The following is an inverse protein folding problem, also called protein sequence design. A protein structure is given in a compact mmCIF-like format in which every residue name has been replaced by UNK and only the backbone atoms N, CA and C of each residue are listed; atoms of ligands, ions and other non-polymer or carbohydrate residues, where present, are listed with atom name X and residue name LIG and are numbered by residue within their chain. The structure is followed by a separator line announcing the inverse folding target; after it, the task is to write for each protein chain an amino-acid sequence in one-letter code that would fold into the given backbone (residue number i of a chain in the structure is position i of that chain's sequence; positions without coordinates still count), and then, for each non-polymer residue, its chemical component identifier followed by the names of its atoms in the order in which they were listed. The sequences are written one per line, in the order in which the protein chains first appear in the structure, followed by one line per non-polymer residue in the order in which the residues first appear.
data_IF_574781211176
#
_entry.id   IF_574781211176
#
_cell.length_a   1.000
_cell.length_b   1.000
_cell.length_c   1.000
_cell.angle_alpha   90.00
_cell.angle_beta   90.00
_cell.angle_gamma   90.00
#
_symmetry.space_group_name_H-M   'P 1'
#
loop_
_entity.id
_entity.type
_entity.pdbx_description
1 polymer ?
#
# COMPACT_ATOMS: atom_id res chain seq x y z
N UNK A 1 22.01 17.01 6.57
CA UNK A 1 22.23 18.10 7.41
C UNK A 1 21.27 17.69 9.29
N UNK A 2 22.43 18.04 9.90
CA UNK A 2 21.74 18.09 11.28
C UNK A 2 20.86 19.36 11.81
N UNK A 3 21.14 19.97 10.74
CA UNK A 3 21.16 21.33 11.44
C UNK A 3 19.71 22.07 10.37
N UNK A 4 19.00 21.38 9.45
CA UNK A 4 17.67 21.40 8.97
C UNK A 4 16.35 20.41 9.81
N UNK A 5 15.36 21.22 9.71
CA UNK A 5 14.28 20.77 10.40
C UNK A 5 13.48 19.76 9.35
N UNK A 6 13.48 18.62 9.65
CA UNK A 6 12.61 18.04 9.20
C UNK A 6 11.13 18.15 9.43
N UNK A 7 10.13 17.64 8.09
CA UNK A 7 8.67 17.53 8.52
C UNK A 7 8.44 16.54 9.60
N UNK A 8 7.68 15.65 9.81
CA UNK A 8 6.94 14.65 11.04
C UNK A 8 7.79 13.72 11.09
N UNK A 9 8.96 13.39 9.98
CA UNK A 9 9.41 11.73 9.86
C UNK A 9 10.39 12.13 9.18
N UNK A 10 11.65 11.58 9.12
CA UNK A 10 12.96 11.30 8.18
C UNK A 10 12.44 10.06 7.31
N UNK A 11 12.37 10.27 5.96
CA UNK A 11 12.14 9.82 4.81
C UNK A 11 13.32 8.69 4.06
N UNK A 12 13.97 8.28 5.05
CA UNK A 12 15.06 7.20 3.86
C UNK A 12 14.96 6.72 2.58
N UNK A 13 13.21 5.81 1.87
CA UNK A 13 12.88 5.72 0.80
C UNK A 13 11.79 6.67 0.67
N UNK A 14 12.34 8.20 -0.37
CA UNK A 14 11.77 9.44 -0.79
C UNK A 14 11.76 9.92 -1.92
N UNK A 15 11.38 10.81 -2.59
CA UNK A 15 11.74 11.40 -3.76
C UNK A 15 13.41 12.01 -3.96
N UNK A 16 13.51 12.16 -2.69
CA UNK A 16 15.01 12.89 -2.62
C UNK A 16 15.87 11.99 -3.11
N UNK A 17 15.97 10.69 -2.88
CA UNK A 17 16.76 10.12 -3.17
C UNK A 17 16.97 9.98 -4.98
N UNK A 18 16.13 10.55 -5.58
CA UNK A 18 15.50 10.57 -6.98
C UNK A 18 16.53 12.05 -7.26
N UNK A 19 16.13 12.97 -6.60
CA UNK A 19 16.23 14.47 -6.68
C UNK A 19 17.49 14.55 -6.34
N UNK A 20 17.85 14.86 -5.27
CA UNK A 20 19.39 15.02 -4.78
C UNK A 20 20.20 14.65 -5.58
N UNK A 21 20.85 13.55 -6.20
CA UNK A 21 21.82 13.41 -7.22
C UNK A 21 21.55 14.08 -8.25
N UNK A 22 20.44 14.41 -8.89
CA UNK A 22 20.63 14.99 -10.28
C UNK A 22 20.77 16.32 -10.27
N UNK A 23 21.14 17.28 -8.89
CA UNK A 23 21.56 18.54 -8.86
C UNK A 23 23.13 18.28 -9.02
N UNK A 24 23.56 17.32 -8.51
CA UNK A 24 25.16 17.15 -9.34
C UNK A 24 25.62 17.82 -10.86
N UNK A 25 23.84 17.18 -11.72
CA UNK A 25 24.00 16.95 -12.95
C UNK A 25 23.53 18.64 -13.69
N UNK A 26 22.61 19.19 -12.95
CA UNK A 26 21.54 19.98 -13.06
C UNK A 26 22.29 21.02 -12.16
N UNK A 27 22.29 22.43 -12.47
CA UNK A 27 21.74 23.66 -11.81
C UNK A 27 20.67 24.66 -11.44
N UNK A 28 19.64 23.72 -12.39
CA UNK A 28 18.18 24.48 -12.60
C UNK A 28 17.45 23.61 -11.52
N UNK A 29 17.18 23.62 -10.46
CA UNK A 29 15.72 23.11 -10.02
C UNK A 29 14.69 23.11 -10.89
N UNK A 30 14.13 23.58 -11.49
CA UNK A 30 13.15 23.24 -12.81
C UNK A 30 13.40 21.83 -13.39
N UNK A 31 14.69 21.93 -14.54
CA UNK A 31 14.92 20.61 -14.50
C UNK A 31 15.18 19.66 -13.76
N UNK A 32 15.71 20.12 -12.28
CA UNK A 32 16.29 18.73 -11.63
C UNK A 32 15.01 17.90 -10.97
N UNK A 33 13.44 18.97 -10.83
CA UNK A 33 11.98 18.78 -10.74
C UNK A 33 11.66 18.01 -11.56
N UNK A 34 11.63 18.09 -13.27
CA UNK A 34 11.17 17.82 -14.52
C UNK A 34 12.01 16.47 -14.20
N UNK A 35 13.33 16.17 -14.61
CA UNK A 35 13.90 14.99 -14.72
C UNK A 35 13.64 13.81 -14.03
N UNK A 36 13.50 14.43 -12.79
CA UNK A 36 13.28 13.67 -10.96
C UNK A 36 11.79 13.33 -11.53
N UNK A 37 10.59 13.67 -11.75
CA UNK A 37 9.70 13.58 -12.01
C UNK A 37 9.61 12.60 -12.74
N UNK A 38 10.01 12.22 -14.34
CA UNK A 38 10.14 11.31 -15.26
C UNK A 38 10.62 10.34 -14.71
N UNK A 39 11.76 10.53 -14.09
CA UNK A 39 12.46 8.99 -13.66
C UNK A 39 11.22 8.49 -12.45
N UNK A 40 11.04 9.44 -11.52
CA UNK A 40 10.02 8.36 -10.23
C UNK A 40 8.78 7.86 -10.78
N UNK A 41 7.87 8.36 -11.82
CA UNK A 41 6.97 8.11 -12.75
C UNK A 41 7.25 6.28 -13.03
N UNK A 42 8.68 6.55 -14.10
CA UNK A 42 9.27 5.11 -14.51
C UNK A 42 9.41 4.26 -13.16
N UNK A 43 10.28 4.51 -12.62
CA UNK A 43 10.23 3.98 -11.43
C UNK A 43 8.88 2.80 -11.04
N UNK A 44 7.44 4.37 -10.75
CA UNK A 44 6.99 3.45 -10.18
C UNK A 44 6.05 2.58 -11.49
N UNK A 45 6.55 2.79 -12.33
CA UNK A 45 5.40 1.95 -13.38
C UNK A 45 6.06 0.90 -13.55
N UNK A 46 7.38 1.03 -13.52
CA UNK A 46 8.40 -0.41 -13.23
C UNK A 46 7.80 -1.18 -12.59
N UNK A 47 7.62 -0.85 -11.01
CA UNK A 47 6.94 -1.39 -9.92
C UNK A 47 6.04 -1.70 -9.89
N UNK A 48 4.54 -1.49 -10.94
CA UNK A 48 3.42 -2.02 -11.12
C UNK A 48 3.88 -3.37 -12.21
N UNK A 49 4.85 -3.08 -13.01
CA UNK A 49 4.91 -4.22 -13.49
C UNK A 49 5.54 -5.57 -13.61
N UNK A 50 6.36 -4.87 -12.32
CA UNK A 50 6.87 -5.88 -11.91
C UNK A 50 6.42 -6.84 -11.14
N UNK A 51 5.09 -6.16 -10.19
CA UNK A 51 3.85 -6.69 -9.68
C UNK A 51 3.29 -7.89 -10.95
N UNK A 52 2.77 -6.89 -11.66
CA UNK A 52 1.43 -7.22 -12.74
C UNK A 52 2.32 -8.90 -13.36
N UNK A 53 3.62 -8.65 -13.67
CA UNK A 53 4.33 -9.88 -14.31
C UNK A 53 4.34 -11.18 -12.80
N UNK A 54 4.21 -10.34 -11.74
CA UNK A 54 4.55 -11.93 -10.81
C UNK A 54 2.89 -12.33 -11.08
N UNK A 55 2.00 -11.42 -10.86
CA UNK A 55 0.83 -11.86 -10.40
C UNK A 55 0.10 -12.11 -12.28
N UNK A 56 0.66 -12.09 -13.42
CA UNK A 56 0.46 -12.56 -14.44
C UNK A 56 -0.48 -11.72 -15.02
N UNK A 57 -0.46 -11.06 -14.79
CA UNK A 57 -1.47 -9.45 -15.08
C UNK A 57 -0.94 -9.60 -17.15
N UNK A 58 -1.77 -9.91 -17.84
CA UNK A 58 -2.00 -9.85 -19.49
C UNK A 58 -1.60 -8.44 -19.47
N UNK A 59 -2.85 -7.87 -20.39
CA UNK A 59 -3.34 -6.58 -21.32
C UNK A 59 -4.38 -6.08 -20.04
N UNK A 60 -4.62 -6.53 -18.74
CA UNK A 60 -4.81 -5.53 -17.68
C UNK A 60 -3.54 -4.87 -17.39
N UNK A 61 -2.10 -5.54 -17.16
CA UNK A 61 -0.99 -4.91 -16.62
C UNK A 61 -1.00 -3.52 -17.32
N UNK A 62 -1.29 -2.88 -18.79
CA UNK A 62 -1.37 -1.86 -19.78
C UNK A 62 -2.30 -1.11 -19.17
N UNK A 63 -3.61 -1.63 -19.05
CA UNK A 63 -4.77 -0.34 -19.07
C UNK A 63 -4.22 -0.51 -17.38
N UNK A 64 -4.09 -1.10 -16.35
CA UNK A 64 -3.51 -0.54 -15.00
C UNK A 64 -2.21 0.56 -14.69
N UNK A 65 -1.11 0.59 -15.79
CA UNK A 65 -0.30 1.52 -15.96
C UNK A 65 -0.88 2.95 -16.63
N UNK A 66 -1.75 2.49 -17.66
CA UNK A 66 -2.75 3.56 -18.09
C UNK A 66 -3.34 4.69 -16.84
N UNK A 67 -4.00 3.90 -16.01
CA UNK A 67 -5.28 4.29 -14.86
C UNK A 67 -4.31 4.84 -13.77
N UNK A 68 -2.94 4.32 -13.59
CA UNK A 68 -1.77 4.88 -12.41
C UNK A 68 -1.33 5.77 -12.99
N UNK A 69 -1.03 6.35 -14.34
CA UNK A 69 -0.55 7.85 -14.71
C UNK A 69 -2.15 9.29 -14.82
N UNK A 70 -3.11 8.56 -15.33
CA UNK A 70 -4.52 9.14 -15.38
C UNK A 70 -4.53 9.90 -13.97
N UNK A 71 -5.01 11.46 -13.90
CA UNK A 71 -5.31 12.76 -13.24
C UNK A 71 -6.75 12.36 -12.62
N UNK A 72 -7.44 11.59 -12.26
CA UNK A 72 -9.00 11.14 -12.17
C UNK A 72 -9.31 11.71 -10.96
N UNK A 73 -8.41 12.29 -9.80
CA UNK A 73 -8.96 13.09 -8.69
C UNK A 73 -7.96 14.14 -8.16
N UNK A 74 -8.39 15.26 -7.90
CA UNK A 74 -7.70 16.16 -7.37
C UNK A 74 -6.58 15.66 -6.56
N UNK A 75 -7.11 15.10 -5.79
CA UNK A 75 -6.03 14.92 -4.43
C UNK A 75 -5.52 13.46 -5.02
N UNK A 76 -5.51 12.50 -6.22
CA UNK A 76 -4.60 12.05 -6.62
C UNK A 76 -3.58 12.49 -7.21
N UNK A 77 -3.86 13.69 -8.49
CA UNK A 77 -3.11 14.15 -9.28
C UNK A 77 -1.91 14.91 -7.81
N UNK A 78 -2.37 16.02 -6.87
CA UNK A 78 -1.92 16.61 -5.99
C UNK A 78 -0.91 16.01 -5.32
N UNK A 79 -0.59 14.95 -5.03
CA UNK A 79 0.06 14.06 -4.13
C UNK A 79 0.69 13.21 -4.79
N UNK A 80 0.38 12.18 -5.83
CA UNK A 80 1.21 10.92 -6.59
C UNK A 80 1.97 11.46 -8.12
N UNK A 81 1.00 12.50 -8.78
CA UNK A 81 1.30 12.72 -10.09
C UNK A 81 2.35 13.84 -9.78
N UNK A 82 1.73 15.17 -9.66
CA UNK A 82 2.48 16.25 -9.62
C UNK A 82 3.40 16.47 -8.59
N UNK A 83 3.08 15.91 -6.88
CA UNK A 83 3.53 16.03 -6.06
C UNK A 83 4.30 14.87 -5.65
N UNK A 84 4.42 13.84 -6.48
CA UNK A 84 5.14 12.72 -6.16
C UNK A 84 5.14 12.19 -4.73
N UNK A 85 4.60 12.29 -3.62
CA UNK A 85 5.02 12.11 -2.29
C UNK A 85 5.06 10.59 -1.94
N UNK A 86 3.75 10.29 -2.80
CA UNK A 86 3.41 9.29 -2.27
C UNK A 86 3.73 7.80 -3.40
N UNK A 87 4.67 7.99 -4.61
CA UNK A 87 5.45 7.32 -5.60
C UNK A 87 6.10 6.42 -4.94
N UNK A 88 6.83 6.44 -3.93
CA UNK A 88 7.62 5.91 -3.42
C UNK A 88 6.77 4.81 -2.16
N UNK A 89 6.56 4.83 -1.59
CA UNK A 89 5.32 3.98 -0.51
C UNK A 89 4.33 3.46 -1.47
N UNK A 90 3.61 3.93 -2.71
CA UNK A 90 3.13 2.79 -3.94
C UNK A 90 3.76 1.65 -4.58
N UNK A 91 4.76 2.12 -5.06
CA UNK A 91 6.11 1.41 -5.76
C UNK A 91 6.52 0.73 -4.65
N UNK A 92 6.74 1.01 -3.40
CA UNK A 92 7.32 -0.13 -2.59
C UNK A 92 6.04 -1.30 -2.46
N UNK A 93 5.03 -0.81 -2.59
CA UNK A 93 3.45 -1.78 -2.24
C UNK A 93 3.36 -2.66 -3.32
N UNK A 94 3.94 -1.90 -4.44
CA UNK A 94 3.99 -3.42 -5.46
C UNK A 94 5.02 -4.18 -5.55
N UNK A 95 6.02 -3.68 -5.27
CA UNK A 95 7.07 -4.45 -5.15
C UNK A 95 7.12 -5.44 -3.96
N UNK A 96 6.67 -5.42 -2.97
CA UNK A 96 6.58 -6.67 -1.72
C UNK A 96 5.15 -7.37 -1.91
N UNK A 97 3.96 -6.82 -2.57
CA UNK A 97 2.71 -7.63 -3.15
C UNK A 97 3.34 -8.53 -4.53
N UNK A 98 4.11 -8.03 -5.11
CA UNK A 98 4.94 -8.66 -6.50
C UNK A 98 5.30 -10.17 -5.61
N UNK A 99 6.61 -9.81 -4.39
CA UNK A 99 7.33 -11.40 -3.52
C UNK A 99 6.35 -12.20 -3.15
N UNK A 100 5.24 -11.47 -2.61
CA UNK A 100 3.91 -11.88 -1.68
C UNK A 100 3.59 -13.20 -2.65
N UNK A 101 3.06 -12.81 -3.94
CA UNK A 101 2.32 -13.50 -5.10
C UNK A 101 3.46 -14.05 -5.51
N UNK A 102 5.05 -13.99 -6.13
CA UNK A 102 5.49 -14.92 -6.18
C UNK A 102 6.02 -16.44 -5.06
N UNK A 103 5.83 -15.77 -4.00
CA UNK A 103 6.04 -17.18 -3.05
C UNK A 103 4.70 -17.80 -3.25
N UNK A 104 3.24 -17.14 -3.24
CA UNK A 104 2.11 -18.34 -3.19
C UNK A 104 2.26 -19.00 -4.59
N UNK A 105 3.11 -18.40 -5.36
CA UNK A 105 2.92 -19.22 -6.67
C UNK A 105 3.98 -20.66 -6.34
N UNK A 106 4.33 -21.06 -5.15
CA UNK A 106 5.81 -21.97 -5.63
C UNK A 106 6.84 -21.66 -6.06
N UNK A 107 8.18 -22.21 -6.08
CA UNK A 107 9.55 -22.20 -6.23
C UNK A 107 9.87 -21.38 -4.91
N UNK A 108 11.26 -20.47 -5.80
CA UNK A 108 12.24 -20.16 -4.22
C UNK A 108 11.81 -19.13 -3.81
N UNK A 109 11.59 -19.58 -2.35
CA UNK A 109 10.94 -18.53 -1.85
C UNK A 109 11.59 -17.34 -1.21
N UNK A 110 12.97 -17.71 -0.82
CA UNK A 110 14.08 -17.22 0.09
C UNK A 110 13.96 -15.21 -0.66
N UNK A 111 14.65 -15.46 -1.54
CA UNK A 111 14.82 -13.72 -2.24
C UNK A 111 13.59 -13.33 -2.21
N UNK A 112 12.19 -13.85 -2.46
CA UNK A 112 11.32 -12.80 -2.53
C UNK A 112 10.53 -12.66 -0.92
N UNK A 113 10.95 -13.73 -0.12
CA UNK A 113 10.72 -13.18 1.75
C UNK A 113 11.85 -12.20 1.88
N UNK A 114 13.05 -12.11 1.62
CA UNK A 114 14.20 -11.45 1.94
C UNK A 114 13.73 -9.95 1.23
N UNK A 115 13.58 -9.84 -0.25
CA UNK A 115 12.56 -8.58 -0.60
C UNK A 115 12.11 -7.84 0.11
N UNK A 116 10.63 -8.53 0.69
CA UNK A 116 9.36 -8.33 1.57
C UNK A 116 9.95 -7.67 3.07
N UNK A 117 10.79 -8.64 3.55
CA UNK A 117 11.86 -7.78 4.84
C UNK A 117 12.94 -6.84 4.53
N UNK A 118 13.56 -6.52 3.17
CA UNK A 118 14.47 -5.64 3.57
C UNK A 118 13.44 -4.44 2.72
N UNK A 119 12.75 -4.09 1.92
CA UNK A 119 12.03 -2.99 1.05
C UNK A 119 10.91 -2.57 2.72
N UNK A 120 10.17 -3.19 3.75
CA UNK A 120 8.99 -3.32 4.75
C UNK A 120 10.05 -2.76 6.08
N UNK A 121 11.46 -2.93 6.12
CA UNK A 121 12.40 -2.30 7.11
C UNK A 121 12.54 -1.03 6.31
N UNK A 122 13.03 -0.84 5.23
CA UNK A 122 13.72 0.23 4.09
C UNK A 122 12.70 1.42 4.33
N UNK A 123 11.24 0.88 3.91
CA UNK A 123 10.19 1.70 4.41
C UNK A 123 9.78 2.47 5.61
N UNK A 124 9.64 1.57 6.73
CA UNK A 124 9.64 1.92 8.01
C UNK A 124 10.32 2.97 8.44
N UNK A 125 11.67 3.12 8.23
CA UNK A 125 12.41 3.64 8.35
C UNK A 125 11.97 5.36 8.14
N UNK A 126 11.32 5.53 7.44
CA UNK A 126 10.38 6.72 7.28
C UNK A 126 9.12 6.57 8.05
N UNK A 127 9.09 6.42 9.19
CA UNK A 127 7.80 6.10 10.17
C UNK A 127 7.02 5.11 10.09
N UNK A 128 5.92 4.99 10.71
CA UNK A 128 4.99 3.83 10.71
C UNK A 128 4.17 3.46 9.56
N UNK A 129 3.78 4.48 8.57
CA UNK A 129 2.95 4.69 7.73
C UNK A 129 2.94 3.09 6.92
N UNK A 130 4.00 2.96 6.58
CA UNK A 130 4.17 1.50 5.69
C UNK A 130 3.11 0.50 6.49
N UNK A 131 3.52 0.44 7.60
CA UNK A 131 3.46 -1.02 8.57
C UNK A 131 1.70 -0.97 8.35
N UNK A 132 0.85 0.44 8.58
CA UNK A 132 -0.51 0.10 8.39
C UNK A 132 -1.32 0.15 7.02
N UNK A 133 -0.26 0.92 5.66
CA UNK A 133 -1.01 0.25 4.75
C UNK A 133 -0.62 -0.93 3.76
N UNK A 134 0.54 -1.12 3.89
CA UNK A 134 0.61 -2.44 3.45
C UNK A 134 1.20 -3.76 4.47
N UNK A 135 1.64 -3.66 5.36
CA UNK A 135 2.29 -4.79 6.19
C UNK A 135 0.87 -5.86 6.99
N UNK A 136 0.54 -5.18 7.74
CA UNK A 136 -0.55 -5.36 8.48
C UNK A 136 -1.56 -5.96 7.44
N UNK A 137 -2.18 -5.10 6.36
CA UNK A 137 -3.21 -5.52 5.37
C UNK A 137 -2.68 -6.64 4.61
N UNK A 138 -1.38 -7.25 4.76
CA UNK A 138 -0.76 -8.27 4.08
C UNK A 138 -0.51 -9.54 4.68
N UNK A 139 -0.62 -8.74 5.69
CA UNK A 139 -0.93 -10.53 6.75
C UNK A 139 -1.96 -10.66 6.92
N UNK A 140 -2.85 -9.98 7.51
CA UNK A 140 -3.93 -10.09 7.76
C UNK A 140 -4.73 -11.15 6.53
N UNK A 141 -4.69 -10.57 5.06
CA UNK A 141 -4.81 -10.93 3.78
C UNK A 141 -4.33 -12.04 3.71
N UNK A 142 -3.00 -12.63 4.02
CA UNK A 142 -2.51 -14.11 4.23
C UNK A 142 -3.31 -14.91 5.60
N UNK A 143 -3.18 -14.27 6.35
CA UNK A 143 -3.86 -15.38 7.31
C UNK A 143 -5.85 -15.29 7.02
N UNK A 144 -6.51 -14.66 6.14
CA UNK A 144 -7.73 -14.90 5.65
C UNK A 144 -7.59 -15.91 4.44
N UNK A 145 -6.72 -16.04 3.57
CA UNK A 145 -6.42 -17.14 2.81
C UNK A 145 -5.55 -18.09 3.34
N UNK A 146 -4.76 -18.54 4.23
CA UNK A 146 -4.69 -19.64 5.00
C UNK A 146 -6.09 -20.07 5.80
N UNK A 147 -7.13 -19.58 6.14
CA UNK A 147 -8.25 -19.80 7.20
C UNK A 147 -8.88 -20.60 6.13
N UNK A 148 -9.44 -19.78 4.69
CA UNK A 148 -10.49 -19.85 3.90
C UNK A 148 -10.34 -20.86 3.39
N UNK A 149 -8.54 -21.41 2.95
CA UNK A 149 -8.03 -22.70 1.91
C UNK A 149 -7.86 -23.70 2.76
N UNK A 150 -7.73 -23.61 4.22
CA UNK A 150 -7.50 -24.46 5.48
C UNK A 150 -8.81 -25.78 4.61
N UNK A 151 -8.55 -27.01 4.96
CA UNK A 151 -9.30 -28.39 5.14
C UNK A 151 -10.58 -28.25 6.09
N UNK A 152 -11.83 -28.61 5.81
CA UNK A 152 -12.81 -29.01 7.20
C UNK A 152 -12.22 -29.68 8.18
N UNK A 153 -12.26 -29.16 9.58
CA UNK A 153 -11.53 -30.11 10.39
C UNK A 153 -12.79 -30.09 11.62
N UNK A 154 -12.70 -31.11 12.29
CA UNK A 154 -13.48 -31.43 13.47
C UNK A 154 -13.23 -30.22 14.52
N UNK A 155 -11.95 -30.21 15.05
CA UNK A 155 -11.52 -29.61 15.96
C UNK A 155 -10.97 -27.73 15.69
N UNK A 156 -11.15 -26.99 16.24
CA UNK A 156 -10.50 -25.90 15.99
C UNK A 156 -8.52 -25.76 15.58
N UNK A 157 -8.39 -26.75 16.79
CA UNK A 157 -6.75 -27.29 16.49
C UNK A 157 -6.19 -27.65 15.39
N UNK A 158 -7.34 -28.77 14.95
CA UNK A 158 -6.86 -29.47 13.50
C UNK A 158 -7.01 -27.99 12.56
N UNK A 159 -7.98 -27.53 12.55
CA UNK A 159 -8.20 -26.59 11.67
C UNK A 159 -7.32 -25.74 11.48
N UNK A 160 -5.83 -25.14 12.60
CA UNK A 160 -5.46 -24.41 13.01
C UNK A 160 -4.19 -25.37 12.15
N UNK A 161 -3.69 -26.40 12.18
CA UNK A 161 -2.76 -27.13 12.01
C UNK A 161 -2.92 -27.30 10.15
N UNK A 162 -4.07 -27.99 9.68
CA UNK A 162 -4.37 -27.60 8.25
C UNK A 162 -4.04 -26.17 7.51
N UNK A 163 -4.46 -25.42 8.10
CA UNK A 163 -4.58 -23.86 7.36
C UNK A 163 -2.89 -23.43 7.46
N UNK A 164 -2.06 -23.73 8.29
CA UNK A 164 -0.74 -23.30 8.07
C UNK A 164 0.23 -24.37 7.43
N UNK A 165 -0.75 -25.66 6.55
CA UNK A 165 -0.06 -26.06 5.21
C UNK A 165 -0.50 -25.75 3.79
N UNK A 166 -1.58 -24.70 4.38
CA UNK A 166 -1.86 -24.12 2.86
C UNK A 166 -1.13 -23.26 2.34
N UNK A 167 -0.66 -23.03 0.69
CA UNK A 167 0.30 -21.96 0.82
C UNK A 167 -0.07 -20.22 1.15
N UNK A 168 -1.58 -20.11 2.00
CA UNK A 168 -1.55 -19.22 2.63
C UNK A 168 -1.05 -19.25 3.89
N UNK A 169 -0.55 -20.29 4.58
CA UNK A 169 0.65 -20.16 5.97
C UNK A 169 1.54 -20.11 5.27
N UNK A 170 2.38 -20.69 3.95
CA UNK A 170 3.85 -20.66 4.05
C UNK A 170 4.34 -19.01 3.46
N UNK A 171 3.00 -18.03 3.41
CA UNK A 171 3.48 -16.43 2.80
C UNK A 171 2.96 -15.93 4.63
N UNK A 172 2.24 -16.40 5.53
CA UNK A 172 2.39 -16.14 6.75
C UNK A 172 3.68 -15.76 7.88
N UNK A 173 4.50 -16.51 7.41
CA UNK A 173 5.68 -16.39 7.97
C UNK A 173 6.51 -15.59 7.29
N UNK A 174 6.93 -15.24 6.10
CA UNK A 174 7.70 -13.76 5.39
C UNK A 174 6.61 -12.50 6.04
N UNK A 175 5.18 -12.50 5.87
CA UNK A 175 4.61 -11.28 6.17
C UNK A 175 5.10 -10.92 7.59
N UNK A 176 4.85 -11.63 8.03
CA UNK A 176 4.98 -11.37 9.44
C UNK A 176 6.76 -11.16 10.26
N UNK A 177 8.03 -11.81 9.69
CA UNK A 177 8.82 -11.28 9.29
C UNK A 177 9.07 -9.94 9.00
N UNK A 178 8.31 -9.43 7.42
CA UNK A 178 8.42 -8.32 7.44
C UNK A 178 7.11 -7.15 8.36
N UNK A 179 6.61 -7.55 8.50
CA UNK A 179 5.88 -6.79 10.08
C UNK A 179 6.87 -6.70 11.24
N UNK A 180 7.69 -7.46 11.37
CA UNK A 180 9.06 -7.01 12.49
C UNK A 180 10.17 -6.33 12.15
N UNK A 181 10.24 -6.52 10.66
CA UNK A 181 11.01 -5.63 9.96
C UNK A 181 10.88 -4.11 9.95
N UNK A 182 9.59 -4.04 9.68
CA UNK A 182 8.90 -2.80 9.47
C UNK A 182 8.64 -2.09 10.85
N UNK A 183 8.36 -3.02 11.81
CA UNK A 183 8.34 -2.17 13.31
C UNK A 183 9.89 -1.94 14.02
N UNK A 184 10.85 -2.64 13.41
CA UNK A 184 12.14 -2.58 13.68
C UNK A 184 12.86 -1.15 12.80
N UNK A 185 12.36 -1.03 11.93
CA UNK A 185 12.85 0.14 10.89
C UNK A 185 12.16 1.34 11.60
N UNK A 186 10.72 1.14 12.02
CA UNK A 186 9.82 2.14 12.64
C UNK A 186 11.10 2.77 13.95
N UNK A 187 11.13 1.88 15.34
CA UNK A 187 11.91 2.01 15.80
C UNK A 187 13.36 2.73 15.65
N UNK A 188 14.01 2.18 14.84
CA UNK A 188 15.30 3.00 14.58
C UNK A 188 14.87 4.72 14.07
N UNK A 189 13.75 4.99 13.53
CA UNK A 189 13.58 5.74 13.05
C UNK A 189 13.35 7.04 14.51
N UNK A 190 12.29 6.16 15.26
CA UNK A 190 11.94 6.72 16.45
C UNK A 190 12.78 6.87 17.11
N UNK A 191 14.10 6.42 18.13
CA UNK A 191 14.58 6.45 18.99
C UNK A 191 16.26 6.22 18.39
N UNK A 192 16.34 6.34 17.24
CA UNK A 192 17.89 6.39 16.56
C UNK A 192 18.06 7.77 15.82
N UNK A 193 17.34 7.78 14.70
CA UNK A 193 17.44 8.82 13.80
C UNK A 193 16.98 10.29 14.40
N UNK A 194 15.61 10.06 15.26
CA UNK A 194 15.46 11.56 15.67
C UNK A 194 15.87 11.82 16.70
N UNK A 195 16.52 11.36 17.07
CA UNK A 195 17.91 12.16 18.45
C UNK A 195 18.62 13.01 17.38
N UNK A 196 18.92 12.56 16.03
CA UNK A 196 19.92 12.78 15.58
C UNK A 196 19.45 14.16 14.74
N UNK A 197 18.06 14.53 14.42
CA UNK A 197 17.83 15.02 13.53
C UNK A 197 16.54 15.74 13.75
N UNK A 198 16.39 16.93 13.92
CA UNK A 198 15.26 17.79 14.40
C UNK A 198 13.72 17.73 13.25
N UNK A 199 12.91 17.37 14.11
CA UNK A 199 11.65 17.44 13.32
C UNK A 199 10.70 18.51 13.68
N UNK A 200 9.73 18.67 12.79
CA UNK A 200 8.90 19.88 12.91
C UNK A 200 7.55 19.21 13.86
N UNK A 201 7.48 19.54 14.52
CA UNK A 201 6.53 19.33 15.74
C UNK A 201 5.03 19.87 14.63
N UNK A 202 4.46 18.53 14.11
CA UNK A 202 3.26 18.92 13.33
C UNK A 202 1.58 17.79 14.47
N UNK A 203 1.79 18.16 15.91
CA UNK A 203 0.88 17.30 16.28
C UNK A 203 0.85 15.55 16.34
N UNK A 204 0.87 14.85 17.12
CA UNK A 204 0.72 13.65 17.00
C UNK A 204 -0.62 13.29 17.01
N UNK A 205 -0.75 12.33 15.99
CA UNK A 205 -2.05 11.32 15.67
C UNK A 205 -2.59 10.62 17.02
N UNK A 206 -3.42 11.10 17.78
CA UNK A 206 -3.43 10.24 18.99
C UNK A 206 -4.65 9.25 18.99
N UNK A 207 -4.20 8.04 19.85
CA UNK A 207 -5.70 7.28 19.95
C UNK A 207 -6.72 7.72 20.65
N UNK A 208 -7.46 8.05 20.44
CA UNK A 208 -8.95 9.14 21.09
C UNK A 208 -10.22 8.10 21.14
N UNK A 209 -9.88 6.69 20.92
CA UNK A 209 -11.44 5.89 20.79
C UNK A 209 -12.24 5.64 19.55
N UNK A 210 -12.92 4.61 19.60
CA UNK A 210 -13.60 4.24 18.42
C UNK A 210 -14.84 5.94 18.52
N UNK A 211 -14.23 6.46 17.77
CA UNK A 211 -15.24 7.62 16.92
C UNK A 211 -16.42 7.38 15.67
N UNK A 212 -17.61 7.03 15.32
CA UNK A 212 -18.14 6.74 14.11
C UNK A 212 -18.44 8.15 13.45
N UNK A 213 -18.22 9.07 13.84
CA UNK A 213 -18.38 10.54 12.59
C UNK A 213 -17.59 10.45 12.07
N UNK A 214 -15.67 9.97 12.65
CA UNK A 214 -14.80 9.75 11.59
C UNK A 214 -14.78 8.93 10.62
N UNK A 215 -16.03 7.65 10.43
CA UNK A 215 -15.79 6.51 9.37
C UNK A 215 -16.39 7.54 8.15
N UNK A 216 -17.23 8.83 8.54
CA UNK A 216 -17.55 9.65 7.43
C UNK A 216 -16.71 10.04 6.32
N UNK A 217 -15.41 10.92 7.40
CA UNK A 217 -14.91 11.12 6.37
C UNK A 217 -13.57 10.11 6.11
N UNK A 218 -13.65 9.26 6.40
CA UNK A 218 -12.83 7.70 5.30
C UNK A 218 -13.85 7.76 4.48
N UNK A 219 -15.11 7.73 4.66
CA UNK A 219 -16.04 6.92 3.29
C UNK A 219 -15.81 8.64 2.25
N UNK A 220 -15.86 9.95 2.39
CA UNK A 220 -15.44 10.77 2.20
C UNK A 220 -14.32 10.90 1.25
N UNK A 221 -12.84 10.83 1.61
CA UNK A 221 -12.10 10.64 1.25
C UNK A 221 -11.65 9.56 0.64
N UNK A 222 -11.89 8.25 0.84
CA UNK A 222 -12.51 7.17 -0.04
C UNK A 222 -13.15 7.93 -1.93
N UNK A 223 -14.12 8.66 -1.42
CA UNK A 223 -15.16 8.83 -2.73
C UNK A 223 -13.81 10.11 -3.42
N UNK A 224 -13.51 11.33 -2.56
CA UNK A 224 -12.76 11.96 -2.85
C UNK A 224 -11.54 11.31 -3.95
N UNK A 225 -11.15 10.53 -3.02
CA UNK A 225 -9.84 9.78 -3.77
C UNK A 225 -10.31 8.91 -5.13
N UNK A 226 -11.35 8.80 -5.63
CA UNK A 226 -11.86 8.96 -7.35
C UNK A 226 -12.59 9.56 -7.76
N UNK A 227 -12.45 11.01 -7.45
CA UNK A 227 -13.10 12.07 -7.98
C UNK A 227 -14.02 12.52 -8.07
N UNK A 228 -14.73 12.64 -6.59
CA UNK A 228 -15.91 12.58 -5.97
C UNK A 228 -15.91 14.30 -6.17
N UNK A 229 -16.73 15.14 -6.65
CA UNK A 229 -17.22 16.57 -6.37
C UNK A 229 -18.47 17.19 -5.63
N UNK A 230 -17.98 17.20 -4.69
CA UNK A 230 -18.95 17.66 -3.73
C UNK A 230 -19.86 19.05 -4.47
N UNK A 231 -21.09 19.11 -3.95
CA UNK A 231 -22.43 20.47 -4.16
C UNK A 231 -22.78 19.98 -5.35
N UNK A 232 -22.90 19.09 -6.29
CA UNK A 232 -23.01 18.85 -7.84
C UNK A 232 -24.25 17.85 -7.45
N UNK A 233 -25.05 18.02 -7.49
CA UNK A 233 -26.47 17.05 -7.24
C UNK A 233 -27.00 16.62 -8.59
N UNK A 234 -27.44 18.14 -9.22
CA UNK A 234 -27.40 17.90 -10.45
C UNK A 234 -26.63 18.39 -11.95
N UNK A 235 -25.91 17.88 -12.15
CA UNK A 235 -25.55 18.17 -13.45
C UNK A 235 -24.33 16.96 -13.86
N UNK A 236 -23.36 17.49 -15.09
CA UNK A 236 -22.85 16.16 -15.77
C UNK A 236 -21.72 15.59 -14.42
N UNK A 237 -20.78 16.76 -13.39
CA UNK A 237 -20.14 16.06 -12.43
C UNK A 237 -20.63 14.95 -11.89
N UNK A 238 -22.50 15.00 -11.89
CA UNK A 238 -23.03 14.04 -10.68
C UNK A 238 -23.36 12.74 -11.37
N UNK A 239 -22.82 12.68 -12.61
CA UNK A 239 -22.76 11.00 -13.52
C UNK A 239 -21.09 10.50 -12.87
N UNK A 240 -20.28 11.65 -12.75
CA UNK A 240 -19.21 11.31 -12.72
C UNK A 240 -19.25 10.49 -11.14
N UNK A 241 -19.82 11.38 -10.49
CA UNK A 241 -19.89 11.04 -8.74
C UNK A 241 -20.70 9.45 -8.92
N UNK A 242 -21.28 9.11 -9.66
CA UNK A 242 -22.45 8.04 -9.87
C UNK A 242 -21.42 7.27 -9.98
N UNK A 243 -20.74 7.11 -11.46
CA UNK A 243 -19.69 6.21 -11.80
C UNK A 243 -18.29 6.01 -10.89
N UNK A 244 -18.22 6.66 -9.70
CA UNK A 244 -17.01 6.58 -9.01
C UNK A 244 -17.37 5.55 -7.76
N UNK A 245 -18.49 5.87 -7.57
CA UNK A 245 -19.36 5.29 -6.02
C UNK A 245 -19.14 3.55 -6.61
N UNK A 246 -20.19 3.60 -8.03
CA UNK A 246 -20.27 2.29 -9.07
C UNK A 246 -18.61 1.19 -8.13
N UNK A 247 -18.01 1.62 -9.32
CA UNK A 247 -16.29 1.34 -9.14
C UNK A 247 -15.98 1.11 -8.49
N UNK A 248 -16.33 2.24 -6.81
CA UNK A 248 -15.69 1.36 -5.57
C UNK A 248 -16.23 0.23 -4.76
N UNK A 249 -17.90 0.08 -5.10
CA UNK A 249 -18.96 -0.70 -5.23
C UNK A 249 -18.40 -2.05 -6.13
N UNK A 250 -18.21 -1.81 -7.13
CA UNK A 250 -17.67 -3.12 -7.86
C UNK A 250 -15.87 -3.60 -7.27
N UNK A 251 -14.76 -2.41 -6.82
CA UNK A 251 -13.86 -3.01 -6.40
C UNK A 251 -14.27 -3.92 -5.03
N UNK A 252 -14.98 -3.36 -4.12
CA UNK A 252 -15.20 -4.29 -2.98
C UNK A 252 -16.23 -5.47 -3.38
N UNK A 253 -17.14 -5.32 -4.34
CA UNK A 253 -18.00 -6.89 -4.50
C UNK A 253 -17.08 -7.89 -5.34
N UNK A 254 -15.97 -7.06 -6.17
CA UNK A 254 -15.34 -8.53 -6.78
C UNK A 254 -14.28 -8.52 -5.90
N UNK A 255 -13.70 -8.06 -5.40
CA UNK A 255 -12.20 -8.53 -4.30
C UNK A 255 -13.05 -9.84 -3.63
N UNK A 256 -14.38 -9.82 -2.49
CA UNK A 256 -14.79 -10.54 -2.55
C UNK A 256 -15.12 -11.65 -2.76
N UNK A 257 -15.70 -11.26 -4.21
CA UNK A 257 -15.62 -12.80 -5.33
C UNK A 257 -14.95 -13.74 -5.38
N UNK A 258 -13.54 -12.71 -5.50
CA UNK A 258 -11.99 -13.34 -5.52
C UNK A 258 -11.59 -13.96 -4.69
N UNK A 259 -11.57 -13.30 -3.59
CA UNK A 259 -11.48 -14.30 -2.16
C UNK A 259 -11.98 -15.32 -1.93
N UNK A 260 -13.87 -15.40 -2.17
CA UNK A 260 -14.67 -16.40 -2.59
C UNK A 260 -14.12 -17.64 -3.43
N UNK A 261 -13.77 -17.68 -4.87
CA UNK A 261 -13.41 -18.43 -5.65
C UNK A 261 -12.74 -18.83 -5.79
N UNK A 262 -12.54 -19.77 -5.08
CA UNK A 262 -10.90 -20.90 -4.70
C UNK A 262 -10.59 -21.81 -5.94
N UNK A 263 -11.82 -22.46 -6.15
CA UNK A 263 -11.61 -23.08 -8.11
C UNK A 263 -11.02 -22.52 -8.96
N UNK A 264 -12.06 -21.15 -8.67
CA UNK A 264 -11.96 -20.20 -10.44
C UNK A 264 -10.90 -18.92 -9.92
N UNK A 265 -10.21 -18.51 -9.42
CA UNK A 265 -8.98 -17.65 -9.19
C UNK A 265 -7.82 -17.84 -9.39
N UNK A 266 -7.10 -17.94 -9.28
CA UNK A 266 -5.32 -17.55 -9.20
C UNK A 266 -5.25 -17.23 -7.70
N UNK A 267 -4.61 -18.04 -6.83
CA UNK A 267 -4.35 -17.55 -5.41
C UNK A 267 -3.54 -16.29 -5.16
N UNK A 268 -2.77 -15.72 -6.03
CA UNK A 268 -2.56 -14.38 -6.41
C UNK A 268 -3.61 -13.32 -6.69
N UNK A 269 -4.52 -13.74 -7.58
CA UNK A 269 -5.50 -12.81 -7.34
C UNK A 269 -6.41 -12.75 -6.05
N UNK A 270 -6.78 -13.70 -5.70
CA UNK A 270 -7.34 -13.84 -4.41
C UNK A 270 -6.82 -13.25 -3.47
N UNK A 271 -4.89 -13.02 -3.12
CA UNK A 271 -4.33 -12.19 -2.72
C UNK A 271 -4.30 -10.86 -2.27
N UNK A 272 -4.53 -10.05 -3.95
CA UNK A 272 -4.90 -8.73 -3.83
C UNK A 272 -6.52 -8.67 -3.51
N UNK A 273 -7.53 -9.18 -3.98
CA UNK A 273 -8.22 -8.83 -3.35
C UNK A 273 -8.64 -8.81 -2.01
N UNK A 274 -7.98 -10.10 -1.03
CA UNK A 274 -7.96 -10.31 0.34
C UNK A 274 -7.43 -8.94 0.99
N UNK A 275 -6.37 -8.36 0.12
CA UNK A 275 -5.12 -7.25 0.87
C UNK A 275 -6.43 -6.09 0.43
N UNK A 276 -7.01 -6.24 -0.35
CA UNK A 276 -7.83 -5.03 -1.05
C UNK A 276 -8.87 -4.90 0.23
N UNK A 277 -9.62 -5.78 0.91
CA UNK A 277 -10.64 -5.72 1.80
C UNK A 277 -10.20 -5.28 3.20
N UNK A 278 -9.11 -6.30 3.52
CA UNK A 278 -7.83 -6.35 4.85
C UNK A 278 -7.75 -4.65 5.12
N UNK A 279 -6.93 -4.05 3.65
CA UNK A 279 -6.82 -2.36 3.69
C UNK A 279 -7.61 -1.54 4.06
N UNK A 280 -9.02 -1.93 3.36
CA UNK A 280 -9.92 -0.78 3.64
C UNK A 280 -11.11 -0.90 5.00
N UNK A 281 -10.71 -2.14 5.78
CA UNK A 281 -10.85 -2.05 7.11
C UNK A 281 -9.87 -1.84 8.27
N UNK A 282 -8.39 -1.86 7.36
CA UNK A 282 -7.35 -1.14 8.60
C UNK A 282 -7.65 0.07 8.44
N UNK A 283 -7.70 1.00 7.20
CA UNK A 283 -7.53 2.31 7.08
C UNK A 283 -9.53 2.76 8.08
N UNK A 284 -10.33 2.32 7.83
CA UNK A 284 -11.87 2.56 8.52
C UNK A 284 -11.13 2.31 10.27
N UNK A 285 -10.62 1.08 9.99
CA UNK A 285 -10.26 1.37 12.20
C UNK A 285 -9.15 2.19 12.07
N UNK A 286 -8.54 3.00 11.20
CA UNK A 286 -7.14 4.15 11.82
C UNK A 286 -8.35 5.11 11.86
N UNK A 287 -9.32 5.68 10.76
CA UNK A 287 -10.11 6.94 10.53
C UNK A 287 -10.47 6.83 12.49
N UNK A 288 -11.27 5.29 12.61
CA UNK A 288 -12.33 5.92 13.73
C UNK A 288 -11.81 5.71 15.12
N UNK A 289 -10.16 5.36 15.32
CA UNK A 289 -9.73 5.25 15.81
C UNK A 289 -8.86 6.58 16.54
N UNK A 290 -8.78 7.20 15.30
CA UNK A 290 -7.39 8.89 15.34
C UNK A 290 -8.06 9.57 15.45
N UNK A 291 -7.62 11.09 15.94
CA UNK A 291 -8.25 11.87 15.79
C UNK A 291 -6.97 12.87 14.53
#
# INVERSE_FOLDING_TARGET
STNWYYSTELRVLNTQLVMAPLFRLFTSWHTVRVVGSVVLILLYLAAWFWFGRSAKLKYSGLLGAGLLVLPYGALYRQYVLEGLYYIPHIAISFVVLGCAVRILRGGRRLAPAAGMVLFSFAAALGGPRQLFILNIPLTVAAALLCWLDAPPADTLRQKLTNAWRTPGGALLVPTLAADAAALAGYLVNAKVLAEKYHFQDQGYVAFTGLNLDRLQWFVNALLASFGWQEGKVFSLAALFNLAAAALILFCFVFSVWLVRGKARYPLGHRLVGAFFLAGAVCFALLYGLTN
#
